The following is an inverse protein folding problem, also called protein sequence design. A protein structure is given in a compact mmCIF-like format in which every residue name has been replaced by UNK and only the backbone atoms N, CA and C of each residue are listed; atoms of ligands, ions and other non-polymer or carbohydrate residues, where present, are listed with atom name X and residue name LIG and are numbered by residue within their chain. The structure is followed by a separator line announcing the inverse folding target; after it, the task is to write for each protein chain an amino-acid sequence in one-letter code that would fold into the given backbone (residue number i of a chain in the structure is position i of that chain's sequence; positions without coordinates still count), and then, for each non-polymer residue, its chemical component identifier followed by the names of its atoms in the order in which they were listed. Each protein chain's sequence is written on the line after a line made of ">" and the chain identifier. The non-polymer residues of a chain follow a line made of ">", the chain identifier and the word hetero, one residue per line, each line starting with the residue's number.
data_IF_166189137296
#
_entry.id   IF_166189137296
#
_cell.length_a   1.000
_cell.length_b   1.000
_cell.length_c   1.000
_cell.angle_alpha   90.00
_cell.angle_beta   90.00
_cell.angle_gamma   90.00
#
_symmetry.space_group_name_H-M   'P 1'
#
loop_
_entity.id
_entity.type
_entity.pdbx_description
1 polymer ?
#
# COMPACT_ATOMS: atom_id res chain seq x y z
N UNK A 1 39.40 -6.30 27.69
CA UNK A 1 38.56 -7.22 27.20
C UNK A 1 37.29 -6.50 26.28
N UNK A 2 37.65 -5.38 26.23
CA UNK A 2 36.93 -4.38 25.48
C UNK A 2 36.73 -4.30 23.90
N UNK A 3 37.50 -4.24 23.61
CA UNK A 3 37.83 -4.53 21.71
C UNK A 3 36.93 -5.60 20.66
N UNK A 4 37.10 -6.74 21.04
CA UNK A 4 36.29 -7.76 20.26
C UNK A 4 34.53 -6.93 20.45
N UNK A 5 34.17 -6.88 21.52
CA UNK A 5 32.48 -6.66 22.03
C UNK A 5 32.10 -5.31 20.91
N UNK A 6 33.10 -4.77 19.93
CA UNK A 6 32.46 -3.79 18.70
C UNK A 6 32.66 -4.14 17.71
N UNK A 7 33.12 -5.73 17.23
CA UNK A 7 33.25 -6.28 15.97
C UNK A 7 32.02 -7.15 15.99
N UNK A 8 31.42 -7.40 16.92
CA UNK A 8 29.75 -8.74 16.99
C UNK A 8 29.15 -8.05 18.11
N UNK A 9 28.85 -7.12 18.37
CA UNK A 9 27.87 -6.66 19.00
C UNK A 9 26.65 -6.52 18.25
N UNK A 10 26.13 -8.01 18.39
CA UNK A 10 24.60 -8.08 17.66
C UNK A 10 23.49 -7.44 18.35
N UNK A 11 22.68 -6.04 17.41
CA UNK A 11 21.45 -6.02 17.41
C UNK A 11 21.16 -6.10 15.89
N UNK A 12 20.13 -7.22 15.56
CA UNK A 12 19.79 -7.59 14.34
C UNK A 12 19.12 -6.45 13.51
N UNK A 13 19.08 -4.94 13.54
CA UNK A 13 18.43 -4.03 12.45
C UNK A 13 18.68 -3.87 11.38
N UNK A 14 18.45 -4.88 10.93
CA UNK A 14 18.40 -5.00 9.21
C UNK A 14 16.32 -3.74 9.30
N UNK A 15 17.06 -2.36 8.99
CA UNK A 15 16.16 -1.38 8.63
C UNK A 15 15.01 -2.20 7.68
N UNK A 16 13.64 -1.32 7.41
CA UNK A 16 12.38 -1.99 7.49
C UNK A 16 12.91 -2.43 5.74
N UNK A 17 12.93 -3.64 5.35
CA UNK A 17 13.02 -4.45 3.94
C UNK A 17 11.75 -5.23 3.26
N UNK A 18 12.06 -5.04 1.80
CA UNK A 18 10.95 -5.40 1.22
C UNK A 18 10.44 -6.97 1.89
N UNK A 19 11.23 -7.49 2.05
CA UNK A 19 10.84 -9.34 2.80
C UNK A 19 10.56 -9.49 4.03
N UNK A 20 10.10 -8.12 5.11
CA UNK A 20 8.99 -7.37 6.12
C UNK A 20 7.40 -7.05 5.92
N UNK A 21 7.22 -7.15 4.39
CA UNK A 21 5.83 -6.83 3.75
C UNK A 21 5.15 -7.78 3.97
N UNK A 22 4.41 -8.28 5.26
CA UNK A 22 3.46 -8.54 5.39
C UNK A 22 2.18 -8.24 6.05
N UNK A 23 1.25 -7.82 5.61
CA UNK A 23 -0.03 -7.11 5.97
C UNK A 23 -0.08 -5.70 6.18
N UNK A 24 1.37 -4.73 6.87
CA UNK A 24 1.62 -3.49 7.12
C UNK A 24 2.43 -2.67 6.12
N UNK A 25 1.36 -1.72 5.33
CA UNK A 25 1.64 -0.79 4.38
C UNK A 25 2.80 0.18 4.61
N UNK A 26 2.42 0.51 5.77
CA UNK A 26 3.15 1.51 6.78
C UNK A 26 5.22 1.03 6.68
N UNK A 27 5.13 0.05 7.08
CA UNK A 27 6.52 -0.92 7.05
C UNK A 27 7.79 -0.05 6.76
N UNK A 28 7.61 0.27 5.40
CA UNK A 28 8.22 1.01 4.48
C UNK A 28 8.67 2.45 4.22
N UNK A 29 7.56 3.26 4.57
CA UNK A 29 7.75 4.69 5.02
C UNK A 29 9.26 5.03 5.24
N UNK A 30 8.77 6.12 4.40
CA UNK A 30 10.67 7.06 4.42
C UNK A 30 10.60 8.34 4.29
N UNK A 31 10.81 9.41 4.55
CA UNK A 31 10.86 11.06 4.62
C UNK A 31 11.25 10.87 2.84
N UNK A 32 11.07 11.21 2.44
CA UNK A 32 12.09 11.83 1.04
C UNK A 32 11.42 10.60 -0.08
N UNK A 33 10.88 9.70 0.36
CA UNK A 33 11.04 8.37 -0.35
C UNK A 33 10.61 8.82 -2.13
N UNK A 34 11.55 8.50 -2.65
CA UNK A 34 11.37 8.94 -4.67
C UNK A 34 9.92 8.00 -5.01
N UNK A 35 9.57 6.93 -4.44
CA UNK A 35 7.96 6.32 -4.77
C UNK A 35 6.87 7.24 -3.94
N UNK A 36 7.12 8.16 -3.36
CA UNK A 36 6.38 8.45 -2.86
C UNK A 36 5.46 8.05 -1.46
N UNK A 37 4.78 8.58 -0.19
CA UNK A 37 4.12 7.70 0.44
C UNK A 37 3.44 6.92 0.42
N UNK A 38 2.76 6.20 1.47
CA UNK A 38 1.39 5.61 1.98
C UNK A 38 0.60 6.68 1.95
N UNK A 39 -0.61 6.48 0.25
CA UNK A 39 -1.87 6.92 0.48
C UNK A 39 -2.69 7.23 1.55
N UNK A 40 -3.15 8.48 1.65
CA UNK A 40 -4.04 8.32 2.56
C UNK A 40 -5.49 7.50 2.70
N UNK A 41 -6.01 6.68 4.20
CA UNK A 41 -6.64 5.96 4.39
C UNK A 41 -7.83 6.06 3.67
N UNK A 42 -8.29 7.59 3.91
CA UNK A 42 -9.89 7.90 3.41
C UNK A 42 -9.51 7.53 1.69
N UNK A 43 -8.31 7.72 0.97
CA UNK A 43 -8.57 7.71 -0.56
C UNK A 43 -8.63 6.22 -0.71
N UNK A 44 -7.84 5.82 -0.10
CA UNK A 44 -7.53 3.75 -0.64
C UNK A 44 -8.81 3.70 -0.47
N UNK A 45 -10.09 3.78 0.13
CA UNK A 45 -11.02 3.18 0.63
C UNK A 45 -11.92 3.73 0.03
N UNK A 46 -11.99 5.04 -0.76
CA UNK A 46 -13.20 5.76 -1.44
C UNK A 46 -14.04 4.99 -2.32
N UNK A 47 -15.15 5.31 -2.52
CA UNK A 47 -15.53 4.79 -3.85
C UNK A 47 -14.97 5.78 -5.34
N UNK A 48 -14.97 4.75 -6.58
CA UNK A 48 -14.41 5.92 -7.62
C UNK A 48 -15.17 6.64 -7.94
N UNK A 49 -16.29 6.57 -7.73
CA UNK A 49 -16.89 8.10 -7.49
C UNK A 49 -17.11 9.14 -6.62
N UNK A 50 -16.55 8.54 -5.36
CA UNK A 50 -16.71 9.79 -4.41
C UNK A 50 -15.81 10.71 -4.60
N UNK A 51 -15.30 12.18 -4.00
CA UNK A 51 -14.91 12.89 -4.03
C UNK A 51 -14.06 13.23 -2.64
N UNK A 52 -12.66 12.99 -2.89
CA UNK A 52 -11.60 13.37 -1.95
C UNK A 52 -10.75 14.27 -2.47
N UNK A 53 -10.35 15.12 -1.05
CA UNK A 53 -9.13 15.78 -0.82
C UNK A 53 -8.44 15.32 0.14
N UNK A 54 -7.30 15.40 -0.47
CA UNK A 54 -5.57 15.68 0.04
C UNK A 54 -4.36 16.31 -0.49
N UNK A 55 -4.34 17.21 0.72
CA UNK A 55 -3.04 17.76 0.66
C UNK A 55 -3.54 19.18 -0.21
N UNK A 56 -4.99 19.70 0.01
CA UNK A 56 -5.33 20.58 -0.68
C UNK A 56 -5.73 20.32 -2.19
N UNK A 57 -5.49 19.14 -2.57
CA UNK A 57 -5.75 18.83 -4.20
C UNK A 57 -7.16 17.79 -3.81
N UNK A 58 -8.32 18.23 -4.59
CA UNK A 58 -9.11 17.83 -5.02
C UNK A 58 -9.49 16.62 -5.93
N UNK A 59 -9.83 14.95 -5.71
CA UNK A 59 -9.53 13.72 -6.62
C UNK A 59 -10.66 13.49 -6.86
N UNK A 60 -11.41 12.23 -7.64
CA UNK A 60 -12.11 11.41 -7.66
C UNK A 60 -11.25 9.85 -6.70
N UNK A 61 -11.77 8.99 -6.15
CA UNK A 61 -11.78 8.46 -5.94
C UNK A 61 -10.72 7.26 -6.29
N UNK A 62 -10.43 6.32 -5.85
CA UNK A 62 -9.49 5.22 -6.78
C UNK A 62 -10.22 4.54 -7.65
N UNK A 63 -9.42 4.56 -8.62
CA UNK A 63 -9.77 3.67 -9.97
C UNK A 63 -9.31 2.50 -9.82
N UNK A 64 -10.58 2.21 -10.27
CA UNK A 64 -10.58 0.34 -10.52
C UNK A 64 -11.82 -0.36 -11.27
N UNK A 65 -11.60 -1.75 -11.11
CA UNK A 65 -12.22 -2.38 -12.03
C UNK A 65 -13.78 -1.92 -11.77
N UNK A 66 -15.04 -2.06 -13.11
CA UNK A 66 -16.30 -1.62 -13.27
C UNK A 66 -16.99 -1.82 -11.86
N UNK A 67 -17.28 -0.65 -11.46
CA UNK A 67 -18.55 -0.57 -10.36
C UNK A 67 -20.18 -0.92 -10.92
N UNK A 68 -20.06 -2.47 -11.23
CA UNK A 68 -20.86 -3.39 -11.29
C UNK A 68 -21.26 -3.70 -9.96
N UNK A 69 -22.66 -3.64 -9.76
CA UNK A 69 -23.07 -4.28 -8.37
C UNK A 69 -22.64 -5.75 -8.25
N UNK A 70 -21.60 -6.08 -8.88
CA UNK A 70 -21.92 -7.47 -8.60
C UNK A 70 -20.20 -7.81 -7.95
N UNK A 71 -20.81 -9.30 -7.30
CA UNK A 71 -19.46 -9.63 -6.73
C UNK A 71 -18.48 -9.75 -7.48
N UNK A 72 -17.15 -10.02 -6.95
CA UNK A 72 -15.76 -10.42 -7.61
C UNK A 72 -16.24 -11.71 -8.25
N UNK A 73 -16.96 -12.81 -7.76
CA UNK A 73 -17.06 -13.83 -8.03
C UNK A 73 -18.12 -13.82 -9.65
N UNK A 74 -19.25 -13.25 -9.36
CA UNK A 74 -20.43 -12.90 -10.60
C UNK A 74 -19.91 -11.89 -11.61
N UNK A 75 -18.50 -10.97 -11.56
CA UNK A 75 -17.79 -10.60 -12.63
C UNK A 75 -17.42 -11.20 -13.64
N UNK A 76 -16.61 -12.18 -12.73
CA UNK A 76 -15.46 -13.16 -13.17
C UNK A 76 -16.49 -14.47 -13.85
N UNK A 77 -17.24 -14.71 -13.26
CA UNK A 77 -18.47 -15.35 -14.72
C UNK A 77 -19.04 -14.96 -15.87
N UNK A 78 -18.87 -13.71 -15.82
CA UNK A 78 -19.58 -13.24 -16.80
C UNK A 78 -18.10 -12.77 -17.96
N UNK A 79 -17.09 -12.39 -17.40
CA UNK A 79 -16.04 -12.21 -18.36
C UNK A 79 -15.64 -13.20 -19.08
N UNK A 80 -15.68 -14.38 -18.43
CA UNK A 80 -15.40 -16.12 -18.95
C UNK A 80 -16.84 -16.25 -19.60
N UNK A 81 -17.91 -15.77 -19.79
CA UNK A 81 -18.92 -16.41 -20.42
C UNK A 81 -19.08 -15.49 -22.25
N UNK A 82 -17.85 -14.90 -21.98
CA UNK A 82 -17.71 -13.68 -23.17
C UNK A 82 -16.20 -14.36 -24.09
N UNK A 83 -15.59 -15.30 -23.53
CA UNK A 83 -14.73 -15.50 -24.62
C UNK A 83 -15.43 -16.74 -24.93
#
# INVERSE_FOLDING_TARGET
>A
MGWLKKLFGGASGHGPTAARQQGDPTVLDRADDPRGGTQSDEYRHADPRDVVEEGGTVMSGPGGAPQEDLSVEERRGLDRKTD
#
